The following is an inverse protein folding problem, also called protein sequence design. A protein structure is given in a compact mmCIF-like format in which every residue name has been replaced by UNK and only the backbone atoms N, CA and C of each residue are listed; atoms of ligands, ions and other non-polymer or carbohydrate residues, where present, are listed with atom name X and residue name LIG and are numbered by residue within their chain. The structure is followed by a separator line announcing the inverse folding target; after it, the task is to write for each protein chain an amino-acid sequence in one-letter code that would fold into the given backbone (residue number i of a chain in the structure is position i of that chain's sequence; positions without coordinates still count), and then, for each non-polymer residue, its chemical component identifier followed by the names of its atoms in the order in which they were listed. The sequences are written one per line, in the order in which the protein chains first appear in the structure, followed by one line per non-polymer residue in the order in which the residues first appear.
data_IF_193906305833
#
_entry.id   IF_193906305833
#
_cell.length_a   1.000
_cell.length_b   1.000
_cell.length_c   1.000
_cell.angle_alpha   90.00
_cell.angle_beta   90.00
_cell.angle_gamma   90.00
#
_symmetry.space_group_name_H-M   'P 1'
#
loop_
_entity.id
_entity.type
_entity.pdbx_description
1 polymer ?
#
# COMPACT_ATOMS: atom_id res chain seq x y z
N UNK A 1 4.38 24.14 -15.11
CA UNK A 1 3.56 23.41 -14.14
C UNK A 1 4.16 22.31 -12.80
N UNK A 2 3.68 22.85 -11.53
CA UNK A 2 4.40 22.14 -10.56
C UNK A 2 3.72 21.15 -10.33
N UNK A 3 4.41 19.89 -10.61
CA UNK A 3 3.35 18.52 -10.69
C UNK A 3 3.90 18.26 -8.80
N UNK A 4 2.78 17.52 -8.49
CA UNK A 4 3.04 17.16 -7.15
C UNK A 4 2.31 15.76 -7.02
N UNK A 5 2.86 14.77 -5.92
CA UNK A 5 2.20 13.78 -5.57
C UNK A 5 1.75 13.50 -4.56
N UNK A 6 0.88 13.32 -4.04
CA UNK A 6 -0.01 12.80 -2.50
C UNK A 6 -0.70 11.28 -2.63
N UNK A 7 0.19 10.54 -1.92
CA UNK A 7 -0.40 8.70 -1.73
C UNK A 7 -0.88 8.62 -0.57
N UNK A 8 -1.96 8.68 -0.26
CA UNK A 8 -2.78 8.28 0.82
C UNK A 8 -2.55 6.64 0.99
N UNK A 9 -2.70 5.82 1.82
CA UNK A 9 -2.82 4.80 2.04
C UNK A 9 -1.86 3.59 1.52
N UNK A 10 -0.97 4.08 1.56
CA UNK A 10 0.72 2.97 1.49
C UNK A 10 0.29 2.76 -0.31
N UNK A 11 0.52 3.63 -0.85
CA UNK A 11 0.22 3.23 -2.61
C UNK A 11 2.25 3.98 -2.65
N UNK A 12 2.40 2.45 -3.40
CA UNK A 12 3.82 2.79 -4.49
C UNK A 12 4.31 2.23 -5.42
N UNK A 13 4.91 3.07 -6.64
CA UNK A 13 5.44 2.28 -7.89
C UNK A 13 6.70 1.38 -7.37
N UNK A 14 6.93 0.71 -6.34
CA UNK A 14 8.23 -0.18 -6.04
C UNK A 14 7.29 -1.34 -5.21
N UNK A 15 5.82 -1.36 -5.17
CA UNK A 15 4.85 -2.31 -5.00
C UNK A 15 4.76 -3.69 -5.49
N UNK A 16 5.36 -4.73 -4.82
CA UNK A 16 5.16 -6.12 -5.73
C UNK A 16 4.32 -6.50 -7.12
N UNK A 17 3.08 -5.99 -6.41
CA UNK A 17 2.04 -6.12 -6.90
C UNK A 17 1.31 -4.75 -8.20
N UNK A 18 2.49 -3.61 -7.83
CA UNK A 18 2.17 -2.83 -9.03
C UNK A 18 1.74 -2.80 -10.77
N UNK A 19 2.14 -4.10 -11.13
CA UNK A 19 1.83 -4.46 -12.38
C UNK A 19 1.89 -5.24 -13.08
N UNK A 20 1.59 -6.29 -13.73
CA UNK A 20 1.53 -7.33 -14.54
C UNK A 20 1.75 -7.59 -15.84
N UNK A 21 2.07 -8.83 -15.91
CA UNK A 21 2.67 -8.94 -17.05
C UNK A 21 1.36 -9.52 -18.18
N UNK A 22 1.30 -9.43 -19.75
CA UNK A 22 0.66 -9.93 -20.56
C UNK A 22 -0.31 -11.44 -20.40
N UNK A 23 0.94 -12.21 -20.28
CA UNK A 23 1.11 -13.74 -20.05
C UNK A 23 0.13 -14.02 -18.40
N UNK A 24 0.39 -13.29 -17.57
CA UNK A 24 -0.38 -12.83 -16.44
C UNK A 24 -1.85 -12.39 -16.18
N UNK A 25 -1.73 -11.36 -17.25
CA UNK A 25 -3.61 -10.75 -17.55
C UNK A 25 -4.48 -11.67 -18.61
N UNK A 26 -3.32 -12.52 -19.36
CA UNK A 26 -4.35 -13.71 -20.27
C UNK A 26 -5.09 -14.78 -19.06
N UNK A 27 -4.29 -15.21 -18.48
CA UNK A 27 -4.19 -16.26 -17.05
C UNK A 27 -5.55 -15.99 -16.78
N UNK A 28 -5.58 -14.69 -15.82
CA UNK A 28 -6.59 -13.82 -14.79
C UNK A 28 -7.84 -13.86 -15.69
N UNK A 29 -7.79 -13.40 -17.38
CA UNK A 29 -9.08 -13.37 -18.34
C UNK A 29 -9.57 -14.67 -18.56
N UNK A 30 -9.01 -15.38 -19.04
CA UNK A 30 -8.98 -17.03 -18.94
C UNK A 30 -10.00 -17.54 -17.42
N UNK A 31 -9.43 -17.54 -16.47
CA UNK A 31 -9.98 -17.78 -14.80
C UNK A 31 -11.37 -16.90 -15.19
N UNK A 32 -11.13 -16.24 -15.19
CA UNK A 32 -12.55 -15.05 -15.36
C UNK A 32 -13.54 -15.92 -16.34
N UNK A 33 -13.21 -16.09 -17.43
CA UNK A 33 -13.98 -16.79 -18.62
C UNK A 33 -14.50 -18.17 -18.20
N UNK A 34 -13.92 -18.64 -17.62
CA UNK A 34 -13.86 -20.17 -17.39
C UNK A 34 -15.03 -20.44 -16.19
N UNK A 35 -14.96 -19.32 -15.01
CA UNK A 35 -15.78 -19.42 -14.11
C UNK A 35 -17.40 -18.53 -15.26
N UNK A 36 -17.32 -17.93 -15.24
CA UNK A 36 -18.53 -17.52 -16.40
C UNK A 36 -18.97 -18.65 -17.44
N UNK A 37 -18.11 -19.63 -17.76
CA UNK A 37 -18.72 -20.63 -18.52
C UNK A 37 -18.47 -20.06 -20.46
N UNK A 38 -17.67 -19.19 -19.81
CA UNK A 38 -17.37 -18.48 -21.62
C UNK A 38 -16.39 -19.55 -22.55
N UNK A 39 -16.43 -19.12 -23.41
CA UNK A 39 -15.23 -19.76 -24.33
C UNK A 39 -13.61 -19.67 -24.14
N UNK A 40 -13.07 -19.72 -23.77
CA UNK A 40 -11.38 -19.48 -23.58
C UNK A 40 -10.24 -19.31 -24.80
N UNK A 41 -11.06 -20.37 -25.67
CA UNK A 41 -9.99 -20.79 -26.67
C UNK A 41 -9.29 -19.70 -27.54
N UNK A 42 -10.20 -18.73 -28.18
CA UNK A 42 -10.23 -17.69 -28.51
C UNK A 42 -10.36 -16.04 -27.80
N UNK A 43 -9.76 -14.93 -27.97
CA UNK A 43 -9.96 -13.90 -27.11
C UNK A 43 -10.82 -13.09 -27.50
N UNK A 44 -11.18 -13.30 -28.83
CA UNK A 44 -12.42 -12.67 -29.73
C UNK A 44 -14.02 -13.08 -29.07
N UNK A 45 -13.84 -14.08 -28.95
CA UNK A 45 -15.14 -15.05 -28.86
C UNK A 45 -15.33 -14.82 -27.05
N UNK A 46 -14.02 -15.14 -26.05
CA UNK A 46 -14.14 -14.48 -24.48
C UNK A 46 -14.72 -13.28 -24.33
N UNK A 47 -14.02 -12.24 -25.25
CA UNK A 47 -14.19 -10.96 -24.86
C UNK A 47 -15.96 -10.32 -25.64
N UNK A 48 -16.22 -11.21 -26.53
CA UNK A 48 -17.76 -11.04 -26.68
C UNK A 48 -18.80 -11.84 -25.71
N UNK A 49 -18.22 -12.81 -25.29
CA UNK A 49 -19.11 -13.46 -24.04
C UNK A 49 -18.80 -12.95 -22.63
N UNK A 50 -17.89 -12.18 -22.14
CA UNK A 50 -17.64 -11.92 -21.16
C UNK A 50 -18.65 -9.92 -21.68
N UNK A 51 -18.40 -9.40 -23.01
CA UNK A 51 -19.53 -8.19 -22.70
C UNK A 51 -21.27 -8.38 -22.78
N UNK A 52 -21.44 -10.20 -22.34
CA UNK A 52 -23.14 -10.10 -22.67
C UNK A 52 -23.12 -10.45 -21.38
N UNK A 53 -22.32 -10.63 -20.76
CA UNK A 53 -22.72 -10.84 -18.99
C UNK A 53 -23.32 -10.14 -17.68
N UNK A 54 -24.12 -10.65 -17.23
CA UNK A 54 -24.82 -9.43 -16.62
C UNK A 54 -23.08 -8.98 -15.93
N UNK A 55 -23.43 -7.48 -15.33
CA UNK A 55 -22.37 -7.09 -14.25
C UNK A 55 -22.45 -7.71 -12.58
N UNK A 56 -23.54 -7.64 -12.34
CA UNK A 56 -23.47 -8.70 -10.98
C UNK A 56 -22.71 -10.26 -10.89
N UNK A 57 -23.07 -10.85 -12.28
CA UNK A 57 -22.38 -12.01 -12.19
C UNK A 57 -20.92 -12.09 -12.69
N UNK A 58 -20.18 -10.58 -13.42
CA UNK A 58 -19.41 -10.44 -13.48
C UNK A 58 -18.80 -9.91 -12.14
N UNK A 59 -19.02 -9.86 -11.38
CA UNK A 59 -18.38 -8.90 -9.77
C UNK A 59 -18.19 -10.06 -9.14
N UNK A 60 -19.14 -11.17 -9.31
CA UNK A 60 -19.85 -12.11 -8.19
C UNK A 60 -18.28 -13.39 -8.68
N UNK A 61 -17.88 -13.48 -9.81
CA UNK A 61 -17.17 -14.42 -10.55
C UNK A 61 -15.30 -13.51 -10.15
N UNK A 62 -15.81 -12.34 -10.31
CA UNK A 62 -14.21 -11.77 -9.62
C UNK A 62 -13.92 -11.67 -8.18
N UNK A 63 -15.21 -11.37 -7.60
CA UNK A 63 -15.02 -11.88 -5.61
C UNK A 63 -14.82 -13.26 -5.33
N UNK A 64 -15.35 -13.95 -6.01
CA UNK A 64 -14.65 -15.34 -5.75
C UNK A 64 -13.07 -16.04 -6.28
N UNK A 65 -12.88 -15.38 -7.61
CA UNK A 65 -11.27 -15.53 -8.04
C UNK A 65 -10.25 -15.30 -7.18
N UNK A 66 -10.89 -13.59 -6.39
CA UNK A 66 -9.89 -12.77 -5.29
C UNK A 66 -10.07 -13.40 -4.29
N UNK A 67 -11.25 -14.28 -3.68
CA UNK A 67 -11.15 -14.56 -2.26
C UNK A 67 -10.42 -15.78 -1.91
N UNK A 68 -9.83 -16.49 -3.20
CA UNK A 68 -8.51 -17.71 -2.32
C UNK A 68 -7.57 -17.41 -3.53
N UNK A 69 -6.74 -15.91 -4.38
CA UNK A 69 -5.78 -15.52 -4.41
C UNK A 69 -5.58 -14.60 -4.31
N UNK A 70 -3.80 -14.68 -3.98
CA UNK A 70 -3.16 -13.64 -3.21
C UNK A 70 -3.06 -12.63 -4.42
N UNK A 71 -2.11 -11.51 -3.61
CA UNK A 71 -2.02 -9.42 -4.34
C UNK A 71 -1.79 -9.81 -5.25
N UNK A 72 -0.32 -10.52 -5.60
CA UNK A 72 0.06 -11.13 -6.90
C UNK A 72 -0.69 -11.99 -8.10
N UNK A 73 -1.85 -12.16 -7.73
CA UNK A 73 -2.76 -12.72 -8.77
C UNK A 73 -4.37 -12.04 -9.08
N UNK A 74 -4.24 -10.66 -8.31
CA UNK A 74 -5.35 -9.79 -8.37
C UNK A 74 -4.70 -9.11 -10.08
N UNK A 75 -5.65 -8.08 -10.09
CA UNK A 75 -6.39 -7.46 -11.18
C UNK A 75 -5.23 -6.29 -10.97
N UNK A 76 -4.39 -6.05 -12.00
CA UNK A 76 -3.51 -4.74 -12.07
C UNK A 76 -2.93 -3.91 -13.15
N UNK A 77 -2.56 -3.24 -13.62
CA UNK A 77 -2.02 -2.60 -14.27
C UNK A 77 -1.31 -3.73 -15.32
N UNK A 78 -1.65 -3.79 -16.68
CA UNK A 78 -0.53 -4.50 -17.46
C UNK A 78 0.58 -3.04 -18.06
N UNK A 79 1.74 -4.41 -18.41
CA UNK A 79 3.00 -3.95 -18.97
C UNK A 79 2.56 -4.22 -20.62
N UNK A 80 1.83 -2.81 -21.18
CA UNK A 80 1.25 -3.47 -22.20
C UNK A 80 2.26 -2.52 -23.42
N UNK A 81 3.33 -1.92 -23.07
CA UNK A 81 4.04 -0.96 -24.06
C UNK A 81 3.33 0.49 -24.44
N UNK A 82 2.45 0.48 -24.03
CA UNK A 82 1.22 1.40 -24.38
C UNK A 82 1.15 2.43 -23.23
N UNK A 83 0.00 2.38 -22.26
CA UNK A 83 -0.33 2.75 -20.96
C UNK A 83 1.31 2.67 -19.85
N UNK A 84 1.60 1.72 -19.90
CA UNK A 84 2.68 1.16 -18.96
C UNK A 84 3.81 0.78 -20.11
N UNK A 85 4.82 1.18 -20.61
CA UNK A 85 5.69 1.25 -21.52
C UNK A 85 6.32 -0.15 -21.19
N UNK A 86 7.06 -0.34 -20.18
CA UNK A 86 7.74 -1.05 -19.19
C UNK A 86 7.85 -1.09 -17.62
N UNK A 87 8.17 -2.36 -17.03
CA UNK A 87 8.30 -2.46 -15.90
C UNK A 87 8.91 -1.26 -15.49
N UNK A 88 7.99 -0.68 -13.55
CA UNK A 88 8.70 0.24 -13.07
C UNK A 88 9.93 0.47 -12.48
N UNK A 89 10.43 -0.70 -12.00
CA UNK A 89 12.31 -1.10 -12.04
C UNK A 89 12.94 -0.44 -12.80
N UNK A 90 12.62 -1.34 -14.45
CA UNK A 90 13.45 -1.10 -15.24
C UNK A 90 13.75 0.73 -15.74
N UNK A 91 11.92 1.38 -15.60
CA UNK A 91 11.45 2.93 -16.20
C UNK A 91 12.79 3.83 -15.00
N UNK A 92 12.80 3.24 -13.73
CA UNK A 92 13.94 4.07 -12.56
C UNK A 92 15.27 4.32 -13.10
N UNK A 93 15.74 2.83 -13.27
CA UNK A 93 16.91 2.46 -13.62
C UNK A 93 17.10 3.56 -14.85
N UNK A 94 16.55 3.95 -15.83
CA UNK A 94 17.02 4.54 -16.71
C UNK A 94 16.39 6.10 -16.84
N UNK A 95 16.45 6.28 -15.86
CA UNK A 95 15.74 8.20 -15.73
C UNK A 95 14.73 8.13 -16.41
N UNK A 96 13.66 7.39 -16.93
CA UNK A 96 12.15 7.56 -17.23
C UNK A 96 10.86 7.77 -16.18
N UNK A 97 11.14 8.57 -15.34
CA UNK A 97 10.14 9.18 -14.66
C UNK A 97 9.94 10.48 -14.84
N UNK A 98 8.98 10.97 -14.15
CA UNK A 98 8.59 12.59 -14.00
C UNK A 98 8.71 12.95 -12.35
N UNK A 99 9.29 13.84 -12.40
CA UNK A 99 9.83 14.53 -11.42
C UNK A 99 8.95 15.37 -10.40
N UNK A 100 8.13 15.00 -9.07
CA UNK A 100 7.57 15.25 -8.60
C UNK A 100 7.73 15.92 -7.24
N UNK A 101 7.59 16.81 -6.19
CA UNK A 101 7.12 16.72 -5.17
C UNK A 101 6.39 15.69 -4.67
N UNK A 102 6.97 14.70 -3.60
CA UNK A 102 5.87 13.55 -2.76
C UNK A 102 5.12 14.04 -1.60
N UNK A 103 4.36 13.79 -0.94
CA UNK A 103 3.76 13.88 0.68
C UNK A 103 3.23 12.36 0.56
N UNK A 104 4.19 11.27 1.18
CA UNK A 104 3.76 9.96 1.26
C UNK A 104 3.15 9.43 2.40
N UNK A 105 2.18 8.61 2.41
CA UNK A 105 2.11 8.31 3.61
C UNK A 105 1.85 6.55 3.97
N UNK A 106 1.68 6.01 4.93
CA UNK A 106 1.36 4.89 5.71
C UNK A 106 0.69 4.30 6.89
N UNK A 107 -0.64 3.60 6.18
CA UNK A 107 -0.98 3.18 8.05
C UNK A 107 -0.64 1.58 8.85
N UNK A 108 -0.52 1.32 9.95
CA UNK A 108 -0.74 -0.01 10.24
C UNK A 108 -2.12 -0.36 10.18
N UNK A 109 -3.20 0.15 9.48
CA UNK A 109 -4.37 -0.53 9.17
C UNK A 109 -4.35 -0.59 7.53
N UNK A 110 -3.33 -0.15 6.93
CA UNK A 110 -3.19 -1.14 5.18
C UNK A 110 -3.07 -3.14 5.21
N UNK A 111 -3.72 -3.18 6.01
CA UNK A 111 -3.46 -4.61 5.92
C UNK A 111 -4.24 -5.22 4.48
N UNK A 112 -3.61 -6.04 4.40
CA UNK A 112 -4.19 -6.81 2.97
C UNK A 112 -5.62 -7.92 3.73
N UNK A 113 -5.53 -8.34 4.93
CA UNK A 113 -6.09 -9.25 5.47
C UNK A 113 -7.47 -8.27 5.80
N UNK A 114 -7.05 -6.89 6.35
CA UNK A 114 -8.59 -5.71 6.54
C UNK A 114 -8.86 -5.66 5.13
N UNK A 115 -7.98 -5.19 3.87
CA UNK A 115 -8.58 -4.91 2.66
C UNK A 115 -10.05 -5.57 2.34
N UNK A 116 -9.17 -7.10 2.32
CA UNK A 116 -9.93 -8.30 2.16
C UNK A 116 -11.48 -8.85 3.02
N UNK A 117 -11.91 -8.00 3.87
CA UNK A 117 -12.74 -8.14 4.92
C UNK A 117 -14.21 -7.80 4.30
N UNK A 118 -14.57 -7.28 3.00
CA UNK A 118 -15.59 -7.24 2.88
C UNK A 118 -15.72 -8.66 2.00
N UNK A 119 -15.01 -8.87 0.76
CA UNK A 119 -14.76 -9.94 0.03
C UNK A 119 -15.12 -11.26 0.92
N UNK A 120 -14.45 -11.63 2.09
CA UNK A 120 -14.77 -12.32 3.13
C UNK A 120 -16.15 -12.67 3.36
N UNK A 121 -16.35 -11.64 3.91
CA UNK A 121 -17.99 -11.32 4.37
C UNK A 121 -19.36 -11.56 3.30
N UNK A 122 -19.01 -11.08 2.00
CA UNK A 122 -19.69 -11.84 1.15
C UNK A 122 -19.42 -13.55 0.86
N UNK A 123 -18.26 -13.82 0.67
CA UNK A 123 -17.85 -15.21 0.56
C UNK A 123 -19.24 -16.00 1.30
N UNK A 124 -18.80 -15.44 2.80
CA UNK A 124 -19.48 -16.24 3.72
C UNK A 124 -20.74 -16.22 3.26
N UNK A 125 -21.11 -15.46 3.17
CA UNK A 125 -22.84 -15.07 2.51
C UNK A 125 -23.38 -15.80 1.81
N UNK A 126 -22.43 -16.49 0.85
CA UNK A 126 -22.69 -17.22 -0.23
C UNK A 126 -22.28 -18.96 0.40
N UNK A 127 -21.88 -18.86 1.31
CA UNK A 127 -21.57 -20.66 1.99
C UNK A 127 -20.04 -20.98 1.76
N UNK A 128 -19.26 -19.92 1.12
CA UNK A 128 -18.17 -20.20 0.67
C UNK A 128 -16.81 -20.26 2.13
N UNK A 129 -17.49 -20.67 2.78
CA UNK A 129 -16.30 -20.36 4.10
C UNK A 129 -15.39 -20.99 4.08
N UNK A 130 -14.92 -22.05 3.61
CA UNK A 130 -13.82 -22.62 3.28
C UNK A 130 -12.53 -21.59 2.70
N UNK A 131 -13.30 -20.71 1.83
CA UNK A 131 -11.96 -19.63 1.11
C UNK A 131 -11.19 -18.68 1.92
N UNK A 132 -11.95 -18.60 3.12
CA UNK A 132 -10.57 -18.30 4.44
C UNK A 132 -9.39 -18.72 4.33
N UNK A 133 -9.49 -19.50 4.57
CA UNK A 133 -8.12 -20.88 4.45
C UNK A 133 -7.03 -20.99 3.86
N UNK A 134 -8.07 -20.99 2.35
CA UNK A 134 -7.46 -20.94 0.72
C UNK A 134 -6.28 -19.36 0.37
N UNK A 135 -7.32 -18.05 1.83
CA UNK A 135 -7.07 -17.13 1.42
C UNK A 135 -5.67 -16.72 2.08
N UNK A 136 -5.80 -17.34 3.28
CA UNK A 136 -4.55 -17.51 3.90
C UNK A 136 -3.51 -17.78 3.12
N UNK A 137 -3.43 -19.24 2.78
CA UNK A 137 -2.42 -19.34 2.36
C UNK A 137 -1.77 -18.82 1.01
N UNK A 138 -2.95 -18.35 0.45
CA UNK A 138 -2.25 -17.68 -1.19
C UNK A 138 -1.59 -16.64 -0.67
N UNK A 139 -1.87 -15.56 0.60
CA UNK A 139 -0.79 -14.38 1.31
C UNK A 139 0.24 -15.10 1.94
N UNK A 140 0.28 -15.66 2.67
CA UNK A 140 1.38 -16.68 3.13
C UNK A 140 2.76 -17.12 1.75
N UNK A 141 2.12 -18.04 1.19
CA UNK A 141 2.23 -18.05 -0.25
C UNK A 141 3.24 -16.53 -1.23
N UNK A 142 2.34 -15.87 -1.46
CA UNK A 142 2.49 -14.02 -1.94
C UNK A 142 4.30 -13.61 -0.83
N UNK A 143 4.46 -13.84 0.55
CA UNK A 143 5.71 -13.79 1.08
C UNK A 143 7.08 -14.14 0.39
N UNK A 144 7.02 -15.11 -0.26
CA UNK A 144 7.64 -15.73 -1.15
C UNK A 144 8.02 -15.40 -2.46
N UNK A 145 7.19 -14.26 -2.88
CA UNK A 145 7.46 -13.60 -4.53
C UNK A 145 6.63 -14.15 -5.39
N UNK A 146 7.05 -13.78 -6.38
CA UNK A 146 6.05 -14.48 -7.97
C UNK A 146 6.35 -16.08 -8.19
N UNK A 147 7.01 -16.47 -7.37
CA UNK A 147 7.91 -17.99 -7.81
C UNK A 147 7.47 -18.56 -6.98
N UNK A 148 6.57 -17.96 -5.63
CA UNK A 148 6.07 -19.11 -4.44
C UNK A 148 7.70 -19.34 -3.49
N UNK A 149 9.23 -18.86 -3.88
CA UNK A 149 10.29 -19.16 -3.17
C UNK A 149 10.92 -19.71 -1.55
N UNK A 150 10.84 -20.70 -1.09
CA UNK A 150 10.81 -21.19 -0.40
C UNK A 150 12.26 -20.88 0.85
N UNK A 151 12.64 -20.22 0.19
CA UNK A 151 14.27 -19.84 1.05
C UNK A 151 13.58 -18.17 1.83
N UNK A 152 12.83 -17.55 0.52
CA UNK A 152 12.02 -16.42 1.14
C UNK A 152 11.32 -16.66 1.96
N UNK A 153 10.29 -17.85 2.11
CA UNK A 153 9.23 -18.08 3.11
C UNK A 153 9.82 -18.29 4.45
N UNK A 154 10.64 -19.16 4.29
CA UNK A 154 11.19 -19.81 5.45
C UNK A 154 11.89 -18.50 6.09
N UNK A 155 12.99 -17.41 5.26
CA UNK A 155 13.10 -16.19 6.46
C UNK A 155 12.23 -15.77 6.83
N UNK A 156 11.21 -15.34 5.86
CA UNK A 156 9.87 -14.20 6.32
C UNK A 156 9.39 -15.15 7.27
N UNK A 157 9.13 -16.08 7.33
CA UNK A 157 8.51 -17.34 8.62
C UNK A 157 9.14 -17.09 9.99
N UNK A 158 10.48 -16.75 9.44
CA UNK A 158 11.45 -17.16 10.64
C UNK A 158 11.15 -15.65 11.69
N UNK A 159 11.55 -14.50 10.89
CA UNK A 159 11.23 -12.80 10.84
C UNK A 159 10.23 -12.60 11.36
N UNK A 160 8.95 -12.39 10.86
CA UNK A 160 7.99 -12.67 11.64
C UNK A 160 7.18 -13.72 12.40
N UNK A 161 7.97 -14.79 13.05
CA UNK A 161 7.18 -15.36 13.91
C UNK A 161 6.11 -16.14 13.04
N UNK A 162 6.01 -16.53 12.20
CA UNK A 162 4.58 -16.99 11.58
C UNK A 162 4.18 -18.44 12.15
N UNK A 163 4.53 -18.91 12.77
CA UNK A 163 4.65 -20.76 13.16
C UNK A 163 3.77 -20.08 14.28
N UNK A 164 2.95 -20.91 14.60
CA UNK A 164 1.49 -20.76 15.30
C UNK A 164 1.06 -22.22 15.54
N UNK A 165 0.55 -22.64 16.69
CA UNK A 165 -0.31 -23.92 16.96
C UNK A 165 -1.43 -24.03 16.38
N UNK A 166 -1.99 -25.07 16.28
CA UNK A 166 -3.19 -25.05 15.66
C UNK A 166 -4.72 -25.16 16.42
N UNK A 167 -4.35 -24.06 17.11
CA UNK A 167 -5.43 -23.59 18.00
C UNK A 167 -5.92 -22.36 17.80
N UNK A 168 -7.28 -21.74 17.70
CA UNK A 168 -8.05 -20.55 18.01
C UNK A 168 -7.02 -19.36 18.33
N UNK A 169 -6.73 -19.47 19.17
CA UNK A 169 -5.64 -18.39 19.81
C UNK A 169 -3.77 -18.40 18.88
N UNK A 170 -3.96 -19.23 18.25
CA UNK A 170 -2.11 -19.49 17.54
C UNK A 170 -2.90 -18.97 16.17
N UNK A 171 -4.28 -19.09 15.93
CA UNK A 171 -4.31 -18.71 14.63
C UNK A 171 -4.81 -16.79 14.28
N UNK A 172 -5.11 -16.70 15.48
CA UNK A 172 -4.91 -15.25 16.07
C UNK A 172 -3.57 -14.46 15.92
N UNK A 173 -2.77 -14.66 16.40
CA UNK A 173 -1.34 -14.46 16.59
C UNK A 173 -1.05 -14.80 14.74
N UNK A 174 -0.85 -15.89 14.41
CA UNK A 174 -0.37 -16.33 12.96
C UNK A 174 -1.28 -15.10 12.05
N UNK A 175 -2.60 -14.75 12.33
CA UNK A 175 -3.40 -13.66 11.49
C UNK A 175 -2.65 -12.28 11.38
N UNK A 176 -1.79 -12.03 12.53
CA UNK A 176 -1.83 -10.62 13.11
C UNK A 176 0.04 -10.54 12.37
N UNK A 177 0.40 -11.40 12.67
CA UNK A 177 1.49 -12.12 12.00
C UNK A 177 1.93 -11.84 10.44
N UNK A 178 1.09 -12.32 9.62
CA UNK A 178 1.08 -12.50 8.47
C UNK A 178 0.38 -11.16 7.97
N UNK A 179 -0.84 -10.34 8.58
CA UNK A 179 -1.10 -9.06 8.10
C UNK A 179 0.18 -8.19 8.39
N UNK A 180 0.95 -8.04 9.60
CA UNK A 180 2.35 -7.25 9.38
C UNK A 180 2.99 -7.76 8.46
N UNK A 181 3.67 -8.59 7.95
CA UNK A 181 4.51 -9.48 7.29
C UNK A 181 4.02 -9.09 5.72
N UNK A 182 2.81 -8.81 5.08
CA UNK A 182 2.31 -8.84 4.02
C UNK A 182 1.77 -6.86 3.75
N UNK A 183 1.70 -6.03 4.91
CA UNK A 183 1.41 -5.07 4.42
C UNK A 183 2.92 -4.27 4.59
N UNK A 184 4.44 -4.75 5.53
CA UNK A 184 5.78 -4.31 5.19
C UNK A 184 5.82 -4.85 3.58
N UNK A 185 5.82 -5.74 3.06
CA UNK A 185 6.33 -5.93 1.64
C UNK A 185 5.45 -5.39 0.82
N UNK A 186 3.98 -4.95 0.94
CA UNK A 186 3.08 -4.62 -0.30
C UNK A 186 3.12 -3.53 -0.22
N UNK A 187 3.11 -2.28 0.67
CA UNK A 187 2.57 -1.72 1.51
C UNK A 187 4.13 -0.63 1.91
N UNK A 188 3.74 -1.05 3.44
CA UNK A 188 5.23 0.27 4.08
C UNK A 188 6.79 0.46 3.46
N UNK A 189 7.07 -0.64 3.35
CA UNK A 189 8.79 -1.28 2.91
C UNK A 189 8.55 -0.29 0.75
N UNK A 190 7.74 -0.66 0.47
CA UNK A 190 7.67 -0.08 -0.97
C UNK A 190 7.43 1.42 -0.64
N UNK A 191 6.36 2.07 -0.25
CA UNK A 191 6.90 3.44 0.52
C UNK A 191 8.32 3.76 0.95
N UNK A 192 8.55 3.30 1.59
CA UNK A 192 9.98 4.02 2.07
C UNK A 192 11.04 3.67 0.75
N UNK A 193 10.96 2.84 -0.01
CA UNK A 193 11.84 2.91 -0.85
C UNK A 193 11.38 3.85 -1.89
N UNK A 194 10.26 4.40 -2.06
CA UNK A 194 10.26 5.12 -3.00
C UNK A 194 10.02 6.69 -2.64
N UNK A 195 10.14 7.00 -0.92
CA UNK A 195 10.86 8.03 -0.76
C UNK A 195 12.18 8.13 -0.67
N UNK A 196 13.17 7.00 -0.41
CA UNK A 196 13.88 7.12 -0.34
C UNK A 196 15.02 7.29 -1.95
N UNK A 197 14.11 6.84 -3.20
CA UNK A 197 14.31 6.78 -4.48
C UNK A 197 14.65 8.45 -5.42
N UNK A 198 13.51 8.63 -4.78
CA UNK A 198 13.13 10.42 -5.04
C UNK A 198 14.21 11.43 -4.06
N UNK A 199 14.43 10.82 -2.97
CA UNK A 199 15.15 12.25 -2.08
C UNK A 199 16.53 11.83 -2.60
N UNK A 200 16.87 10.79 -3.03
CA UNK A 200 18.10 10.46 -3.78
C UNK A 200 18.42 11.05 -5.00
N UNK A 201 17.33 10.81 -5.72
CA UNK A 201 17.70 10.68 -7.30
C UNK A 201 16.96 12.37 -7.78
N UNK A 202 16.42 12.74 -7.23
CA UNK A 202 15.87 14.05 -7.69
C UNK A 202 15.68 15.60 -6.78
N UNK A 203 15.88 16.34 -7.32
CA UNK A 203 15.73 17.79 -6.51
C UNK A 203 14.39 18.13 -5.89
N UNK A 204 13.27 17.03 -5.64
CA UNK A 204 12.29 16.91 -5.13
C UNK A 204 12.01 17.04 -3.69
N UNK A 205 11.14 18.00 -2.95
CA UNK A 205 10.64 18.13 -1.80
C UNK A 205 10.15 16.59 -1.77
N UNK A 206 10.45 15.75 -0.43
CA UNK A 206 10.05 14.36 -0.34
C UNK A 206 9.45 14.25 1.23
N UNK A 207 8.23 14.19 1.63
CA UNK A 207 7.37 14.03 2.81
C UNK A 207 7.16 12.99 3.47
N UNK A 208 6.82 12.53 4.24
CA UNK A 208 6.64 11.09 4.46
C UNK A 208 5.67 11.08 5.98
N UNK A 209 4.87 10.34 5.91
CA UNK A 209 3.75 10.37 7.41
C UNK A 209 3.28 8.73 7.79
N UNK A 210 3.20 8.39 8.78
CA UNK A 210 2.96 7.39 9.39
C UNK A 210 1.58 7.30 10.56
N UNK A 211 0.89 6.46 10.23
CA UNK A 211 -0.43 6.06 11.01
C UNK A 211 0.06 4.95 12.04
N UNK A 212 0.22 5.44 13.33
CA UNK A 212 0.62 4.27 14.49
C UNK A 212 -0.49 3.39 14.41
N UNK A 213 -0.19 2.09 14.80
CA UNK A 213 -1.39 1.05 15.48
C UNK A 213 -2.57 1.36 16.91
N UNK A 214 -1.56 2.22 17.97
CA UNK A 214 -2.64 3.20 18.63
C UNK A 214 -3.65 3.51 18.16
N UNK A 215 -3.63 3.96 16.88
CA UNK A 215 -4.15 5.13 16.27
C UNK A 215 -5.09 4.40 15.68
N UNK A 216 -5.26 3.32 15.12
CA UNK A 216 -5.66 2.39 13.92
C UNK A 216 -7.73 1.88 14.99
N UNK A 217 -8.01 2.71 14.11
CA UNK A 217 -9.71 2.34 14.65
C UNK A 217 -10.40 0.98 13.77
N UNK A 218 -10.73 0.38 15.05
CA UNK A 218 -11.21 -1.42 14.88
C UNK A 218 -12.47 -1.29 14.80
N UNK A 219 -13.11 0.03 14.45
CA UNK A 219 -14.98 -0.08 14.36
C UNK A 219 -15.31 -0.42 13.28
N UNK A 220 -16.38 -1.21 12.85
CA UNK A 220 -16.59 -2.35 11.75
C UNK A 220 -17.60 -1.13 10.62
N UNK A 221 -17.67 -0.08 11.45
CA UNK A 221 -18.39 0.69 10.51
C UNK A 221 -17.86 2.48 9.45
N UNK A 222 -16.81 1.77 9.34
CA UNK A 222 -16.19 3.17 8.65
C UNK A 222 -14.83 1.96 7.61
N UNK A 223 -15.06 2.20 6.29
CA UNK A 223 -14.95 1.51 5.49
C UNK A 223 -13.63 1.88 5.01
N UNK A 224 -13.69 3.14 5.87
CA UNK A 224 -11.93 4.46 4.96
C UNK A 224 -11.09 4.18 6.41
N UNK A 225 -10.00 4.00 5.85
CA UNK A 225 -8.50 4.08 7.15
C UNK A 225 -8.50 5.21 7.64
N UNK A 226 -8.16 5.37 8.80
CA UNK A 226 -8.00 6.72 9.72
C UNK A 226 -6.93 7.84 8.81
N UNK A 227 -6.64 7.74 8.64
CA UNK A 227 -5.58 8.67 7.45
C UNK A 227 -6.31 9.03 6.80
N UNK A 228 -7.17 8.39 5.95
CA UNK A 228 -8.17 9.02 4.74
C UNK A 228 -9.03 10.18 5.37
N UNK A 229 -9.69 9.50 6.69
CA UNK A 229 -10.89 10.30 6.71
C UNK A 229 -10.54 11.61 7.84
N UNK A 230 -9.27 11.05 8.14
CA UNK A 230 -8.50 12.86 8.59
C UNK A 230 -8.12 13.62 7.52
N UNK A 231 -7.99 13.01 6.49
CA UNK A 231 -7.21 14.12 5.21
C UNK A 231 -8.32 14.27 4.57
N UNK A 232 -9.99 14.25 4.69
CA UNK A 232 -10.75 14.42 4.06
C UNK A 232 -11.99 15.53 4.96
N UNK A 233 -11.12 15.22 6.25
CA UNK A 233 -12.08 15.97 7.46
C UNK A 233 -13.55 15.37 7.40
N UNK A 234 -13.39 13.63 7.67
CA UNK A 234 -14.31 13.52 8.34
C UNK A 234 -14.72 13.71 9.38
N UNK A 235 -13.76 13.45 10.13
CA UNK A 235 -14.17 13.92 11.86
C UNK A 235 -14.98 15.42 11.95
N UNK A 236 -15.32 16.27 11.04
CA UNK A 236 -16.48 17.23 10.94
C UNK A 236 -17.24 17.64 10.15
N UNK A 237 -17.79 15.77 9.68
CA UNK A 237 -18.93 15.62 9.33
C UNK A 237 -20.42 15.66 10.03
N UNK A 238 -21.44 16.77 9.91
CA UNK A 238 -22.60 16.23 10.80
C UNK A 238 -22.81 15.28 11.48
N UNK A 239 -23.26 14.24 10.36
CA UNK A 239 -23.30 12.70 10.26
C UNK A 239 -23.08 11.83 11.62
N UNK A 240 -21.58 12.23 11.45
CA UNK A 240 -20.24 11.48 11.76
C UNK A 240 -19.39 12.01 13.03
N UNK A 241 -19.95 13.35 13.70
CA UNK A 241 -18.91 14.13 14.06
C UNK A 241 -18.86 13.25 15.94
N UNK A 242 -19.55 12.80 16.20
CA UNK A 242 -20.05 12.40 17.33
C UNK A 242 -19.09 10.79 17.52
N UNK A 243 -18.56 10.38 16.61
CA UNK A 243 -18.01 8.97 16.17
C UNK A 243 -16.31 9.17 16.32
N UNK A 244 -16.19 10.55 16.61
CA UNK A 244 -14.44 11.37 16.54
C UNK A 244 -14.36 12.09 18.11
N UNK A 245 -13.35 11.74 18.51
CA UNK A 245 -13.14 12.62 20.02
C UNK A 245 -12.87 13.85 19.29
N UNK A 246 -12.34 15.11 20.94
CA UNK A 246 -12.02 16.14 20.16
C UNK A 246 -10.27 16.31 19.65
N UNK A 247 -9.53 15.78 20.18
CA UNK A 247 -8.30 15.52 19.75
C UNK A 247 -8.14 15.01 18.18
N UNK A 248 -8.88 13.67 17.48
CA UNK A 248 -8.71 13.40 16.19
C UNK A 248 -9.31 14.48 15.43
N UNK A 249 -10.79 15.42 15.45
CA UNK A 249 -10.84 16.58 15.45
C UNK A 249 -10.47 17.58 15.28
N UNK A 250 -9.71 17.74 15.85
CA UNK A 250 -7.59 18.47 15.83
C UNK A 250 -7.12 18.16 14.87
N UNK A 251 -6.84 16.57 14.68
CA UNK A 251 -5.96 15.87 14.40
C UNK A 251 -5.97 16.33 13.00
N UNK A 252 -7.34 15.82 12.09
CA UNK A 252 -7.88 16.41 11.13
C UNK A 252 -7.82 17.62 10.46
N UNK A 253 -8.24 18.63 11.39
CA UNK A 253 -8.00 20.27 11.01
C UNK A 253 -6.86 20.33 10.29
N UNK A 254 -5.43 19.76 11.10
CA UNK A 254 -3.91 20.06 10.80
C UNK A 254 -3.15 19.18 10.25
N UNK A 255 -3.81 17.72 9.68
CA UNK A 255 -3.86 17.15 8.61
C UNK A 255 -3.96 17.90 7.25
N UNK A 256 -5.75 18.27 7.59
CA UNK A 256 -5.92 18.87 6.30
C UNK A 256 -5.44 20.42 5.61
N UNK A 257 -4.49 20.96 6.99
CA UNK A 257 -3.79 22.15 6.64
C UNK A 257 -2.46 21.80 6.26
N UNK A 258 -2.05 20.65 6.53
CA UNK A 258 -0.40 19.95 5.82
C UNK A 258 -0.47 19.81 4.34
N UNK A 259 -1.51 18.97 3.99
CA UNK A 259 -1.90 18.90 2.57
C UNK A 259 -2.75 20.27 1.43
N UNK A 260 -2.80 20.99 2.56
CA UNK A 260 -3.56 22.21 1.60
C UNK A 260 -2.45 22.91 1.33
N UNK A 261 -1.47 22.97 2.47
CA UNK A 261 -0.03 23.88 1.97
C UNK A 261 0.28 23.16 1.23
N UNK A 262 0.90 21.55 1.03
CA UNK A 262 1.77 20.96 0.47
C UNK A 262 1.16 21.08 -1.02
N UNK A 263 -0.03 21.00 -1.14
CA UNK A 263 -0.68 21.07 -2.47
C UNK A 263 -0.33 22.37 -3.15
N UNK A 264 -0.72 23.32 -2.08
CA UNK A 264 -0.29 24.74 -2.75
C UNK A 264 0.94 25.09 -3.06
N UNK A 265 2.54 24.11 -2.30
CA UNK A 265 3.38 25.28 -2.64
C UNK A 265 4.56 24.07 -2.11
N UNK A 266 4.21 22.65 -2.94
CA UNK A 266 5.16 21.69 -2.57
C UNK A 266 5.43 21.42 -1.24
N UNK A 267 4.94 22.38 0.00
CA UNK A 267 6.06 21.82 1.49
C UNK A 267 4.82 22.15 2.01
N UNK A 268 4.65 21.10 3.00
CA UNK A 268 3.62 20.98 4.03
C UNK A 268 3.58 22.36 5.38
N UNK A 269 4.62 23.14 5.11
CA UNK A 269 5.34 23.94 6.41
C UNK A 269 5.29 25.20 6.08
N UNK A 270 4.78 25.40 4.73
CA UNK A 270 4.19 26.66 3.83
C UNK A 270 2.70 27.14 4.02
N UNK A 271 2.33 28.05 4.81
CA UNK A 271 0.88 28.27 4.78
C UNK A 271 0.26 29.20 3.86
N UNK A 272 -0.83 29.04 3.18
CA UNK A 272 -1.63 29.12 2.39
C UNK A 272 -1.57 30.98 2.41
N UNK A 273 -1.76 31.54 3.75
CA UNK A 273 -2.03 33.12 3.83
C UNK A 273 -1.26 33.26 4.84
N UNK A 274 -0.41 34.48 4.58
CA UNK A 274 0.27 35.24 5.43
C UNK A 274 -0.06 36.10 6.80
N UNK A 275 -1.44 36.20 6.21
CA UNK A 275 -2.03 37.69 7.04
C UNK A 275 -2.68 37.60 8.34
N UNK A 276 -3.11 36.18 8.72
CA UNK A 276 -4.03 35.87 10.15
C UNK A 276 -3.58 34.86 10.69
N UNK A 277 -2.11 33.99 10.40
CA UNK A 277 -2.54 33.17 11.57
C UNK A 277 -1.67 33.85 12.87
N UNK A 278 -2.70 33.19 14.07
CA UNK A 278 -1.90 33.56 15.39
C UNK A 278 -0.77 32.84 15.91
N UNK A 279 0.22 33.16 16.33
CA UNK A 279 0.96 32.04 17.13
C UNK A 279 0.34 30.52 17.51
N UNK A 280 -1.06 30.63 18.45
CA UNK A 280 -1.11 29.57 18.86
C UNK A 280 -1.43 28.24 17.39
N UNK A 281 -1.68 28.59 16.08
CA UNK A 281 -1.80 28.06 15.26
C UNK A 281 -0.95 27.85 14.14
N UNK A 282 0.48 27.92 14.40
CA UNK A 282 1.85 27.29 13.80
C UNK A 282 1.66 25.47 14.21
N UNK A 283 1.52 24.96 12.68
CA UNK A 283 2.10 23.51 13.19
C UNK A 283 2.88 22.77 13.30
N UNK A 284 3.32 22.09 13.95
CA UNK A 284 4.82 21.17 14.39
C UNK A 284 5.47 21.23 12.99
N UNK A 285 6.68 21.76 13.14
CA UNK A 285 7.44 21.84 11.81
C UNK A 285 7.83 20.25 11.26
N UNK A 286 7.21 19.83 9.94
CA UNK A 286 7.32 18.69 8.96
C UNK A 286 8.51 18.11 8.25
N UNK A 287 10.09 17.37 9.10
CA UNK A 287 11.08 17.67 8.17
C UNK A 287 10.40 17.12 7.13
N UNK A 288 11.90 17.40 5.99
CA UNK A 288 11.97 16.37 5.10
C UNK A 288 12.51 15.58 5.34
N UNK A 289 12.10 14.16 4.68
CA UNK A 289 13.10 13.22 3.93
C UNK A 289 13.85 13.50 3.35
N UNK A 290 15.35 12.91 3.68
CA UNK A 290 16.44 13.00 3.21
C UNK A 290 17.00 11.48 3.14
N UNK A 291 17.57 10.93 1.99
CA UNK A 291 18.52 9.47 1.64
C UNK A 291 19.46 9.38 2.75
N UNK A 292 19.25 9.09 3.83
CA UNK A 292 20.14 8.92 4.66
C UNK A 292 19.78 8.36 6.13
N UNK A 293 20.30 7.31 6.83
CA UNK A 293 20.24 6.61 8.26
C UNK A 293 19.51 7.64 9.13
N UNK A 294 20.03 8.89 8.90
CA UNK A 294 19.52 10.14 10.07
C UNK A 294 18.61 10.53 9.52
N UNK A 295 18.38 10.86 8.39
CA UNK A 295 17.54 12.22 7.99
C UNK A 295 15.94 11.34 6.74
N UNK A 296 15.77 9.53 7.31
CA UNK A 296 14.45 9.22 6.90
C UNK A 296 13.50 9.54 7.58
N UNK A 297 13.04 10.70 8.04
CA UNK A 297 12.58 11.55 8.92
C UNK A 297 10.45 11.47 8.40
N UNK A 298 10.04 11.13 9.61
CA UNK A 298 8.35 11.25 8.93
C UNK A 298 7.62 11.71 9.84
N UNK A 299 6.51 12.38 9.45
CA UNK A 299 5.40 12.76 10.98
C UNK A 299 4.51 11.79 11.20
N UNK A 300 4.47 11.28 12.77
CA UNK A 300 3.65 10.95 12.71
C UNK A 300 1.87 11.32 12.89
N UNK A 301 1.19 10.44 12.22
CA UNK A 301 -0.08 10.99 12.61
C UNK A 301 -1.10 10.60 13.80
N UNK A 302 -0.95 11.25 15.14
CA UNK A 302 -1.52 11.39 15.99
C UNK A 302 -1.38 12.85 16.83
N UNK A 303 -2.86 13.10 18.18
CA UNK A 303 -2.19 14.32 18.46
C UNK A 303 -1.63 15.23 18.64
N UNK A 304 -0.28 14.88 19.39
CA UNK A 304 1.10 15.16 19.11
C UNK A 304 1.80 15.80 18.11
N UNK A 305 1.39 15.24 17.02
CA UNK A 305 1.91 15.36 15.28
C UNK A 305 3.61 15.37 15.80
N UNK A 306 4.44 14.11 16.59
CA UNK A 306 5.35 13.79 16.42
C UNK A 306 6.62 14.02 15.25
N UNK A 307 7.59 14.16 15.07
CA UNK A 307 8.60 13.86 13.87
C UNK A 307 9.09 12.40 14.77
N UNK A 308 9.41 11.47 14.15
CA UNK A 308 9.93 10.36 14.24
C UNK A 308 11.21 10.28 12.97
N UNK A 309 11.80 8.71 12.90
CA UNK A 309 12.74 8.79 12.00
C UNK A 309 12.57 6.67 12.14
N UNK A 310 13.19 6.46 10.53
CA UNK A 310 12.94 5.45 10.42
C UNK A 310 11.82 4.00 10.48
N UNK A 311 10.37 4.47 9.72
CA UNK A 311 9.39 3.66 9.74
C UNK A 311 9.65 2.31 9.48
N UNK A 312 9.23 1.74 10.30
CA UNK A 312 9.45 0.10 9.98
C UNK A 312 11.00 -0.69 9.90
N UNK A 313 11.79 0.29 10.06
CA UNK A 313 13.38 0.47 9.51
C UNK A 313 13.72 -1.44 9.90
N UNK A 314 13.65 -2.40 10.58
CA UNK A 314 13.89 -3.32 10.84
C UNK A 314 13.85 -4.26 9.63
N UNK A 315 11.78 -4.20 9.73
CA UNK A 315 11.25 -4.84 8.65
C UNK A 315 11.76 -4.72 7.05
N UNK A 316 11.81 -3.06 6.86
CA UNK A 316 12.47 -2.79 5.64
C UNK A 316 13.79 -3.29 5.21
N UNK A 317 14.49 -2.95 6.23
CA UNK A 317 15.93 -3.56 5.92
C UNK A 317 15.62 -5.08 5.35
N UNK A 318 14.64 -6.22 6.26
CA UNK A 318 14.53 -7.34 5.89
C UNK A 318 14.50 -7.48 4.44
N UNK A 319 13.05 -6.52 4.08
CA UNK A 319 12.71 -6.66 2.64
C UNK A 319 13.57 -6.47 1.81
N UNK A 320 14.30 -5.33 1.82
CA UNK A 320 14.60 -4.69 0.93
C UNK A 320 16.29 -5.01 0.75
N UNK A 321 16.70 -5.50 1.82
CA UNK A 321 18.31 -5.39 1.27
C UNK A 321 18.28 -7.31 1.96
N UNK A 322 18.14 -7.82 2.67
CA UNK A 322 18.13 -9.19 3.51
C UNK A 322 17.63 -9.98 2.27
N UNK A 323 16.35 -9.73 1.75
CA UNK A 323 15.37 -11.04 0.92
C UNK A 323 16.73 -11.20 -0.45
N UNK A 324 16.87 -9.97 -1.32
CA UNK A 324 17.22 -9.55 -2.46
C UNK A 324 18.62 -10.42 -2.31
N UNK A 325 19.27 -10.79 -1.32
CA UNK A 325 20.60 -10.90 -1.14
C UNK A 325 20.57 -12.46 -1.25
N UNK A 326 20.06 -12.98 -0.36
CA UNK A 326 19.27 -14.64 -0.59
C UNK A 326 19.09 -15.21 -1.58
N UNK A 327 18.75 -14.29 -2.61
CA UNK A 327 18.35 -14.88 -4.30
C UNK A 327 19.17 -14.69 -5.11
N UNK A 328 20.17 -14.22 -4.59
CA UNK A 328 21.66 -13.80 -5.49
C UNK A 328 21.37 -12.79 -6.61
N UNK A 329 20.36 -12.43 -6.29
CA UNK A 329 19.71 -10.70 -6.69
C UNK A 329 20.55 -10.11 -6.24
N UNK A 330 21.75 -9.67 -6.42
CA UNK A 330 22.37 -7.96 -5.86
C UNK A 330 20.94 -6.78 -5.76
N UNK A 331 20.72 -6.66 -4.58
CA UNK A 331 19.70 -5.88 -4.45
C UNK A 331 19.64 -4.63 -5.54
N UNK A 332 18.49 -4.60 -6.11
CA UNK A 332 18.76 -3.98 -7.65
C UNK A 332 18.23 -2.73 -7.41
N UNK A 333 19.05 -1.75 -6.49
CA UNK A 333 18.97 -0.64 -5.85
C UNK A 333 19.91 -0.08 -5.53
N UNK A 334 21.70 -0.71 -5.40
CA UNK A 334 22.64 -0.08 -5.76
C UNK A 334 22.51 0.76 -7.13
N UNK A 335 21.97 2.16 -6.56
CA UNK A 335 22.31 3.59 -7.89
C UNK A 335 23.73 3.50 -7.60
N UNK A 336 24.19 3.59 -8.70
CA UNK A 336 26.10 4.23 -8.72
C UNK A 336 25.84 5.21 -8.07
N UNK A 337 26.31 5.53 -7.15
CA UNK A 337 26.66 7.21 -6.48
C UNK A 337 27.34 7.57 -7.75
N UNK A 338 26.84 8.08 -8.48
CA UNK A 338 27.99 9.35 -9.05
C UNK A 338 28.60 9.84 -8.14
N UNK A 339 29.59 9.79 -8.08
CA UNK A 339 30.65 10.19 -7.66
C UNK A 339 31.11 11.44 -8.39
N UNK A 340 31.60 12.93 -7.85
CA UNK A 340 31.86 14.27 -8.07
C UNK A 340 31.72 14.51 -9.48
#
# INVERSE_FOLDING_TARGET
SYELLVSHQGGSAFSPATVISNSRAQELSSSLGRELNCPISDPAQLLACLRTAPAPSLNAAQTKLLAVSGPLQAWAPVVDGISVKEPPASAFRASRYHTADLLLGSSTEDGLIGRAKKIKSFEELQGRADSKTAFYQALANSLGGREDNALIKQAATWFYSLQHAPTPSGYNVFSRALENATRDLFIICPVQRMADFWAANTRSNVFVYHLPEDMAQTSADLSLPLDVQLAFGLPHNLLQHELFSSAERTLSLQTMSYLANFIKSGNPNRPVSLSRVSPSTLLPPWPRFLPHPSGDNYKELRPALGNSRGVRRAECSFWNDYVPSLTGRKASGDFPACSP
#
